data_IF_789405589670
#
_entry.id   IF_789405589670
#
_cell.length_a   1.000
_cell.length_b   1.000
_cell.length_c   1.000
_cell.angle_alpha   90.00
_cell.angle_beta   90.00
_cell.angle_gamma   90.00
#
_symmetry.space_group_name_H-M   'P 1'
#
loop_
_entity.id
_entity.type
_entity.pdbx_description
1 polymer ?
#
# COMPACT_ATOMS: atom_id res chain seq x y z
N UNK A 1 21.70 10.67 -9.47
CA UNK A 1 21.31 9.38 -10.18
C UNK A 1 19.76 10.58 -11.42
N UNK A 2 19.78 11.73 -10.20
CA UNK A 2 18.12 12.66 -10.86
C UNK A 2 18.96 13.42 -12.12
N UNK A 3 19.87 13.83 -12.48
CA UNK A 3 20.57 14.62 -13.07
C UNK A 3 20.58 13.47 -14.50
N UNK A 4 20.87 12.11 -14.79
CA UNK A 4 20.70 11.43 -15.61
C UNK A 4 19.57 11.08 -16.08
N UNK A 5 18.49 10.76 -14.81
CA UNK A 5 17.22 10.82 -15.56
C UNK A 5 16.70 11.95 -16.06
N UNK A 6 16.91 12.58 -15.83
CA UNK A 6 16.24 14.16 -16.54
C UNK A 6 16.79 14.47 -18.16
N UNK A 7 18.43 13.55 -18.18
CA UNK A 7 18.85 13.99 -19.34
C UNK A 7 18.27 13.01 -20.59
N UNK A 8 17.94 11.93 -19.97
CA UNK A 8 17.26 10.99 -20.27
C UNK A 8 16.22 10.90 -20.86
N UNK A 9 15.20 11.67 -20.29
CA UNK A 9 13.54 12.39 -20.69
C UNK A 9 13.91 13.18 -21.48
N UNK A 10 14.50 14.16 -21.11
CA UNK A 10 15.01 15.30 -22.18
C UNK A 10 15.34 14.89 -23.86
N UNK A 11 15.82 14.41 -23.63
CA UNK A 11 16.87 13.40 -24.81
C UNK A 11 15.53 12.55 -25.65
N UNK A 12 14.82 11.85 -24.85
CA UNK A 12 13.45 11.20 -25.60
C UNK A 12 12.60 11.66 -25.99
N UNK A 13 12.15 13.16 -25.20
CA UNK A 13 11.21 14.08 -25.42
C UNK A 13 11.78 14.39 -27.09
N UNK A 14 12.76 15.44 -27.06
CA UNK A 14 13.65 15.52 -28.04
C UNK A 14 13.78 14.99 -29.50
N UNK A 15 13.68 13.30 -29.12
CA UNK A 15 13.38 11.90 -30.46
C UNK A 15 11.97 12.45 -30.59
N UNK A 16 11.24 12.27 -29.66
CA UNK A 16 9.58 12.05 -29.82
C UNK A 16 9.20 13.69 -31.00
N UNK A 17 10.40 14.84 -30.64
CA UNK A 17 9.50 16.06 -31.17
C UNK A 17 9.98 15.94 -32.67
N UNK A 18 11.28 15.48 -33.10
CA UNK A 18 11.80 14.99 -33.91
C UNK A 18 11.18 14.09 -34.90
N UNK A 19 10.46 13.11 -34.30
CA UNK A 19 9.66 12.08 -35.21
C UNK A 19 8.41 12.55 -35.64
N UNK A 20 7.74 13.33 -34.74
CA UNK A 20 6.40 14.24 -35.02
C UNK A 20 6.81 15.46 -36.51
N UNK A 21 8.14 16.13 -36.46
CA UNK A 21 8.03 16.74 -37.38
C UNK A 21 8.56 15.87 -38.47
N UNK A 22 9.16 15.15 -38.32
CA UNK A 22 9.46 14.33 -39.89
C UNK A 22 7.80 14.04 -40.26
N UNK A 23 7.22 13.09 -39.68
CA UNK A 23 5.84 12.43 -40.59
C UNK A 23 4.99 14.04 -40.49
N UNK A 24 5.30 15.48 -39.70
CA UNK A 24 4.66 16.23 -41.13
C UNK A 24 5.10 16.61 -41.93
N UNK A 25 6.54 16.33 -42.42
CA UNK A 25 7.09 16.92 -42.83
C UNK A 25 6.86 15.78 -44.46
N UNK A 26 6.55 14.49 -44.46
CA UNK A 26 6.30 13.60 -45.44
C UNK A 26 4.87 13.59 -46.02
N UNK A 27 4.38 14.31 -45.08
CA UNK A 27 2.75 14.63 -45.53
C UNK A 27 3.11 15.73 -46.69
N UNK A 28 3.95 17.05 -46.56
CA UNK A 28 4.38 17.70 -47.80
C UNK A 28 5.23 17.60 -49.40
N UNK A 29 5.18 18.10 -49.70
CA UNK A 29 5.97 17.79 -50.97
C UNK A 29 7.31 17.99 -51.41
N UNK A 30 8.08 19.44 -50.14
CA UNK A 30 9.56 19.78 -49.83
C UNK A 30 10.45 18.53 -49.63
N UNK A 31 10.69 17.60 -50.41
CA UNK A 31 11.83 16.96 -50.26
C UNK A 31 12.94 16.77 -49.87
N UNK A 32 13.48 18.18 -49.77
CA UNK A 32 14.81 18.91 -48.58
C UNK A 32 14.26 18.43 -46.99
N UNK A 33 13.26 18.77 -46.82
CA UNK A 33 12.70 19.41 -46.11
C UNK A 33 12.54 17.58 -45.19
N UNK A 34 12.02 16.79 -45.88
CA UNK A 34 11.73 15.47 -45.43
C UNK A 34 13.42 14.96 -45.43
N UNK A 35 14.09 15.46 -46.03
CA UNK A 35 15.74 14.87 -45.50
C UNK A 35 16.61 15.28 -44.38
N UNK A 36 15.89 16.93 -44.62
CA UNK A 36 16.13 17.52 -42.88
C UNK A 36 16.14 16.98 -41.89
N UNK A 37 14.52 16.78 -41.82
CA UNK A 37 13.96 16.23 -40.59
C UNK A 37 14.31 14.79 -40.18
N UNK A 38 14.65 13.61 -41.22
CA UNK A 38 15.06 12.38 -41.02
C UNK A 38 16.32 12.48 -40.56
N UNK A 39 17.20 13.72 -40.95
CA UNK A 39 18.64 13.91 -40.48
C UNK A 39 18.40 14.21 -38.57
N UNK A 40 17.37 14.93 -38.34
CA UNK A 40 16.88 15.48 -36.85
C UNK A 40 16.77 14.32 -36.08
N UNK A 41 15.72 13.46 -36.82
CA UNK A 41 15.59 12.17 -35.80
C UNK A 41 16.80 11.02 -36.02
N UNK A 42 17.49 11.24 -37.06
CA UNK A 42 18.81 10.06 -36.79
C UNK A 42 20.09 10.88 -35.35
N UNK A 43 20.28 12.02 -35.81
CA UNK A 43 20.94 12.38 -34.52
C UNK A 43 19.86 12.26 -33.35
N UNK A 44 18.82 13.18 -33.06
CA UNK A 44 18.31 12.54 -31.84
C UNK A 44 18.38 11.49 -31.15
N UNK A 45 18.38 10.24 -32.21
CA UNK A 45 18.07 8.64 -31.74
C UNK A 45 19.47 8.38 -31.68
N UNK A 46 20.68 8.81 -31.97
CA UNK A 46 22.27 8.78 -32.20
C UNK A 46 22.71 9.23 -30.44
N UNK A 47 21.90 10.61 -30.20
CA UNK A 47 22.37 11.37 -29.12
C UNK A 47 21.64 10.36 -27.62
N UNK A 48 20.39 9.75 -27.91
CA UNK A 48 20.11 9.22 -27.05
C UNK A 48 20.49 8.11 -26.63
N UNK A 49 20.89 6.87 -27.59
CA UNK A 49 21.72 5.92 -27.79
C UNK A 49 23.13 6.10 -27.12
N UNK A 50 23.53 6.91 -27.40
CA UNK A 50 25.24 7.41 -26.65
C UNK A 50 24.85 8.10 -25.11
N UNK A 51 24.06 8.50 -24.72
CA UNK A 51 23.43 8.31 -23.46
C UNK A 51 23.65 6.99 -22.10
N UNK A 52 22.83 5.86 -23.10
CA UNK A 52 22.17 4.71 -22.68
C UNK A 52 23.12 3.39 -21.95
N UNK A 53 23.44 2.86 -21.10
CA UNK A 53 24.05 1.96 -20.60
C UNK A 53 23.32 0.97 -21.47
N UNK A 54 24.27 -0.04 -22.11
CA UNK A 54 23.74 -1.47 -23.19
C UNK A 54 22.70 -2.07 -23.01
N UNK A 55 22.53 -2.51 -21.41
CA UNK A 55 21.21 -3.35 -21.03
C UNK A 55 20.16 -2.62 -21.14
N UNK A 56 19.85 -0.59 -21.39
CA UNK A 56 19.02 0.01 -21.43
C UNK A 56 18.47 0.16 -22.54
N UNK A 57 19.37 -0.09 -23.55
CA UNK A 57 18.79 0.51 -24.93
C UNK A 57 17.56 -0.55 -25.63
N UNK A 58 16.18 0.00 -25.53
CA UNK A 58 15.03 -0.62 -26.21
C UNK A 58 15.51 -0.63 -28.43
N UNK A 59 15.10 -2.12 -28.21
CA UNK A 59 14.85 -2.48 -29.55
C UNK A 59 14.41 -1.71 -30.71
N UNK A 60 13.56 -0.42 -29.89
CA UNK A 60 12.54 0.18 -31.16
C UNK A 60 13.73 1.00 -31.07
N UNK A 61 14.52 1.45 -30.64
CA UNK A 61 15.62 2.39 -30.47
C UNK A 61 16.73 2.49 -32.12
N UNK A 62 17.30 1.17 -32.05
CA UNK A 62 17.86 0.70 -33.16
C UNK A 62 16.97 0.61 -34.36
N UNK A 63 15.98 0.59 -34.40
CA UNK A 63 14.66 0.45 -35.20
C UNK A 63 14.67 1.92 -35.82
N UNK A 64 14.37 3.16 -35.13
CA UNK A 64 14.31 4.15 -35.24
C UNK A 64 15.76 4.81 -36.60
N UNK A 65 16.86 4.38 -35.93
CA UNK A 65 18.33 5.11 -36.51
C UNK A 65 18.12 4.14 -37.95
N UNK A 66 18.05 2.89 -37.88
CA UNK A 66 18.01 2.09 -38.97
C UNK A 66 16.62 2.92 -40.13
N UNK A 67 15.70 3.31 -40.23
CA UNK A 67 14.60 3.96 -40.25
C UNK A 67 14.93 5.22 -41.00
N UNK A 68 15.37 6.06 -40.00
CA UNK A 68 15.91 7.58 -40.63
C UNK A 68 17.35 7.48 -41.60
N UNK A 69 18.15 6.30 -40.92
CA UNK A 69 19.76 6.16 -42.16
C UNK A 69 18.98 5.58 -43.76
N UNK A 70 17.90 4.63 -43.66
CA UNK A 70 18.02 4.28 -45.20
C UNK A 70 17.19 5.49 -46.27
N UNK A 71 15.78 6.41 -45.13
CA UNK A 71 15.84 7.08 -45.90
C UNK A 71 16.71 8.23 -46.36
N UNK A 72 17.34 8.86 -45.09
CA UNK A 72 18.26 9.45 -45.76
C UNK A 72 19.25 9.29 -46.86
N UNK A 73 19.69 8.34 -47.29
CA UNK A 73 20.66 7.36 -47.87
C UNK A 73 19.70 7.02 -49.31
N UNK A 74 18.50 7.34 -49.12
CA UNK A 74 17.39 6.89 -50.36
C UNK A 74 17.21 5.86 -50.45
N UNK A 75 17.49 4.97 -49.87
CA UNK A 75 17.35 3.39 -50.19
C UNK A 75 16.03 3.14 -50.03
N UNK A 76 15.09 3.98 -49.06
CA UNK A 76 13.76 4.21 -49.14
C UNK A 76 13.01 5.32 -49.45
N UNK A 77 11.45 4.85 -50.48
CA UNK A 77 11.03 5.84 -50.22
C UNK A 77 9.74 6.28 -48.99
N UNK A 78 9.26 7.51 -49.45
CA UNK A 78 8.48 8.21 -48.49
C UNK A 78 7.21 7.38 -47.55
N UNK A 79 6.82 6.37 -48.44
CA UNK A 79 5.68 5.39 -48.00
C UNK A 79 6.33 4.49 -47.07
N UNK A 80 7.08 3.87 -48.08
CA UNK A 80 8.37 2.91 -46.88
C UNK A 80 8.68 3.48 -45.35
N UNK A 81 8.90 4.73 -45.52
CA UNK A 81 9.54 5.23 -44.32
C UNK A 81 8.38 5.29 -43.38
N UNK A 82 7.03 5.60 -43.92
CA UNK A 82 5.71 6.27 -43.23
C UNK A 82 5.38 4.63 -42.66
N UNK A 83 5.20 3.56 -43.16
CA UNK A 83 4.84 2.70 -42.73
C UNK A 83 5.41 1.86 -41.33
N UNK A 84 6.98 2.00 -41.77
CA UNK A 84 7.71 1.46 -40.25
C UNK A 84 7.47 2.53 -39.63
N UNK A 85 7.99 3.61 -39.63
CA UNK A 85 7.96 4.82 -38.78
C UNK A 85 6.43 4.80 -37.77
N UNK A 86 5.41 4.64 -38.33
CA UNK A 86 3.81 4.76 -37.72
C UNK A 86 4.25 3.76 -36.34
N UNK A 87 4.73 2.80 -37.21
CA UNK A 87 4.55 1.15 -35.78
C UNK A 87 5.62 1.50 -34.66
N UNK A 88 7.13 2.26 -35.25
CA UNK A 88 7.76 2.30 -34.19
C UNK A 88 7.49 3.55 -32.97
N UNK A 89 6.75 4.76 -34.15
CA UNK A 89 6.86 5.53 -32.90
C UNK A 89 5.75 5.17 -32.08
N UNK A 90 4.71 4.85 -32.17
CA UNK A 90 3.96 3.73 -30.82
C UNK A 90 4.58 3.43 -29.88
N UNK A 91 5.94 2.44 -30.15
CA UNK A 91 6.76 2.14 -29.16
C UNK A 91 7.32 3.13 -28.27
N UNK A 92 7.94 4.27 -29.13
CA UNK A 92 8.21 5.29 -28.68
C UNK A 92 7.30 5.61 -27.45
N UNK A 93 6.63 5.86 -27.64
CA UNK A 93 5.51 7.02 -27.02
C UNK A 93 5.22 5.99 -25.78
N UNK A 94 4.95 4.86 -26.07
CA UNK A 94 4.33 3.77 -25.06
C UNK A 94 5.58 3.41 -24.34
N UNK A 95 7.46 3.57 -24.48
CA UNK A 95 7.73 3.56 -23.62
C UNK A 95 8.00 3.90 -22.39
N UNK A 96 7.82 2.92 -21.54
CA UNK A 96 8.33 3.39 -20.16
C UNK A 96 9.66 3.01 -19.75
N UNK A 97 10.14 3.97 -19.12
CA UNK A 97 11.76 3.62 -18.60
C UNK A 97 12.04 2.71 -17.29
N UNK A 98 13.08 1.84 -17.40
CA UNK A 98 13.21 0.99 -16.20
C UNK A 98 13.23 1.48 -15.15
N UNK A 99 13.93 2.87 -15.24
CA UNK A 99 14.39 4.01 -14.30
C UNK A 99 13.08 4.51 -13.71
N UNK A 100 11.96 5.01 -14.08
CA UNK A 100 10.69 5.50 -13.82
C UNK A 100 10.16 4.24 -13.16
N UNK A 101 10.67 3.27 -13.30
CA UNK A 101 9.53 2.43 -11.63
C UNK A 101 10.41 2.55 -10.49
N UNK A 102 10.51 3.63 -10.45
CA UNK A 102 10.33 4.80 -8.63
C UNK A 102 9.00 4.75 -8.49
N UNK A 103 8.34 3.57 -8.37
CA UNK A 103 6.81 4.03 -7.86
C UNK A 103 6.86 3.57 -6.14
N UNK A 104 7.33 5.14 -5.48
CA UNK A 104 7.40 5.27 -4.46
C UNK A 104 5.97 4.41 -3.97
N UNK A 105 6.61 3.28 -3.09
CA UNK A 105 5.36 2.07 -2.90
C UNK A 105 4.69 2.66 -1.62
N UNK A 106 3.13 3.23 -1.94
CA UNK A 106 2.59 4.03 -0.79
C UNK A 106 2.61 3.22 0.49
N UNK A 107 3.45 3.82 1.39
CA UNK A 107 3.12 2.94 2.88
C UNK A 107 1.68 2.27 3.17
N UNK A 108 1.87 0.92 3.28
CA UNK A 108 0.87 -0.24 3.60
C UNK A 108 0.88 -0.80 4.88
N UNK A 109 0.08 0.45 5.35
CA UNK A 109 -0.08 0.07 7.04
C UNK A 109 -0.69 -1.31 7.35
N UNK A 110 -1.61 -1.30 6.46
CA UNK A 110 -2.59 -2.65 6.43
C UNK A 110 -1.67 -3.83 6.41
N UNK A 111 -0.66 -3.88 5.49
CA UNK A 111 0.43 -4.90 5.81
C UNK A 111 0.67 -5.07 6.79
N UNK A 112 1.43 -3.92 7.33
CA UNK A 112 2.27 -4.28 8.87
C UNK A 112 2.01 -4.41 9.31
N UNK A 113 0.30 -3.71 9.70
CA UNK A 113 -0.75 -4.76 10.80
C UNK A 113 -0.94 -5.93 10.73
N UNK A 114 -1.08 -6.82 9.34
CA UNK A 114 -1.67 -7.90 9.18
C UNK A 114 -0.02 -8.88 9.53
N UNK A 115 1.07 -8.25 9.39
CA UNK A 115 3.08 -9.37 9.73
C UNK A 115 2.66 -9.29 11.17
N UNK A 116 2.60 -7.88 12.17
CA UNK A 116 2.61 -8.02 13.02
C UNK A 116 1.44 -8.97 14.17
N UNK A 117 0.10 -8.89 13.65
CA UNK A 117 -0.96 -10.12 14.13
C UNK A 117 -0.66 -11.32 13.76
N UNK A 118 -0.02 -11.66 13.07
CA UNK A 118 0.22 -12.92 12.62
C UNK A 118 1.29 -14.09 13.46
N UNK A 119 2.29 -12.76 13.73
CA UNK A 119 3.29 -13.15 14.87
C UNK A 119 2.45 -12.54 16.29
N UNK A 120 1.39 -12.27 16.69
CA UNK A 120 0.28 -12.37 17.82
C UNK A 120 -0.17 -13.47 18.28
N UNK A 121 -0.45 -13.32 19.88
CA UNK A 121 -1.67 -14.63 20.35
C UNK A 121 -2.58 -14.28 20.38
N UNK A 122 -3.39 -12.83 19.78
CA UNK A 122 -4.48 -12.65 19.72
C UNK A 122 -5.41 -13.59 18.98
N UNK A 123 -5.07 -14.24 17.73
CA UNK A 123 -6.03 -14.94 17.07
C UNK A 123 -6.73 -16.17 17.89
N UNK A 124 -5.14 -16.76 18.18
CA UNK A 124 -6.03 -17.92 19.70
C UNK A 124 -6.67 -17.43 20.59
N UNK A 125 -6.03 -16.56 21.37
CA UNK A 125 -6.74 -15.79 22.27
C UNK A 125 -8.49 -15.55 22.25
N UNK A 126 -8.55 -15.00 21.11
CA UNK A 126 -10.06 -14.96 20.60
C UNK A 126 -10.60 -15.87 20.98
N UNK A 127 -10.27 -16.90 20.03
CA UNK A 127 -10.81 -18.48 20.09
C UNK A 127 -11.55 -19.14 21.49
N UNK A 128 -10.37 -18.79 22.26
CA UNK A 128 -10.21 -19.37 23.70
C UNK A 128 -11.58 -18.63 24.44
N UNK A 129 -11.39 -17.53 24.22
CA UNK A 129 -12.43 -16.79 24.55
C UNK A 129 -13.76 -17.20 23.98
N UNK A 130 -14.11 -16.38 23.13
CA UNK A 130 -15.26 -17.19 22.14
C UNK A 130 -15.86 -19.04 22.37
N UNK A 131 -14.62 -19.54 22.77
CA UNK A 131 -15.04 -21.12 23.54
C UNK A 131 -15.66 -21.07 24.71
N UNK A 132 -14.83 -20.10 25.39
CA UNK A 132 -15.43 -19.70 27.06
C UNK A 132 -16.97 -19.48 26.99
N UNK A 133 -16.75 -18.55 26.43
CA UNK A 133 -18.24 -17.45 25.65
C UNK A 133 -19.77 -19.02 25.97
N UNK A 134 -19.23 -19.82 24.70
CA UNK A 134 -20.11 -20.84 24.28
C UNK A 134 -20.16 -21.48 25.27
N UNK A 135 -18.97 -22.39 25.96
CA UNK A 135 -19.50 -23.22 27.46
C UNK A 135 -20.59 -22.28 28.35
N UNK A 136 -19.95 -21.03 28.80
CA UNK A 136 -21.01 -20.36 29.63
C UNK A 136 -22.50 -20.17 28.72
N UNK A 137 -22.65 -20.04 27.78
CA UNK A 137 -24.15 -20.00 26.81
C UNK A 137 -24.69 -21.84 26.82
N UNK A 138 -24.03 -22.51 26.94
CA UNK A 138 -23.93 -23.95 26.26
C UNK A 138 -24.71 -24.36 28.39
N UNK A 139 -24.26 -24.13 29.64
CA UNK A 139 -24.42 -24.25 30.85
C UNK A 139 -25.20 -24.89 31.55
N UNK A 140 -26.53 -24.01 30.79
CA UNK A 140 -27.71 -24.11 30.64
C UNK A 140 -28.10 -23.30 32.71
N UNK A 141 -27.27 -22.28 32.88
CA UNK A 141 -27.35 -21.46 33.92
C UNK A 141 -27.86 -20.65 34.02
N UNK A 142 -27.92 -19.87 32.75
CA UNK A 142 -28.58 -18.49 32.25
C UNK A 142 -30.04 -18.93 31.66
N UNK A 143 -30.94 -18.52 32.34
CA UNK A 143 -32.41 -18.16 31.92
C UNK A 143 -32.83 -16.78 30.85
N UNK A 144 -31.72 -15.99 30.92
CA UNK A 144 -32.23 -14.86 30.02
C UNK A 144 -32.10 -15.11 28.39
N UNK A 145 -32.58 -15.09 27.52
CA UNK A 145 -32.81 -15.38 26.58
C UNK A 145 -31.91 -13.94 25.86
N UNK A 146 -32.01 -12.90 26.46
CA UNK A 146 -30.95 -11.77 25.76
C UNK A 146 -30.04 -11.85 25.96
N UNK A 147 -29.43 -12.36 27.35
CA UNK A 147 -27.88 -12.14 27.75
C UNK A 147 -27.45 -13.77 26.98
N UNK A 148 -28.31 -14.67 26.36
CA UNK A 148 -27.65 -15.99 25.42
C UNK A 148 -27.38 -15.47 24.20
N UNK A 149 -28.63 -14.45 23.55
CA UNK A 149 -28.30 -14.17 22.43
C UNK A 149 -26.81 -12.92 22.10
N UNK A 150 -26.74 -11.81 23.47
CA UNK A 150 -25.68 -10.61 24.01
C UNK A 150 -24.32 -11.87 23.83
N UNK A 151 -23.96 -13.00 24.18
CA UNK A 151 -23.04 -13.77 24.07
C UNK A 151 -22.99 -14.33 23.00
N UNK A 152 -23.84 -15.01 22.13
CA UNK A 152 -23.81 -15.74 20.95
C UNK A 152 -22.63 -14.29 19.59
N UNK A 153 -23.43 -13.53 20.18
CA UNK A 153 -22.73 -12.11 19.05
C UNK A 153 -21.57 -11.44 19.39
N UNK A 154 -21.43 -11.79 20.87
CA UNK A 154 -19.94 -11.32 21.19
C UNK A 154 -18.95 -12.43 20.56
N UNK A 155 -19.16 -13.41 21.21
CA UNK A 155 -18.50 -14.98 20.47
C UNK A 155 -18.49 -15.11 19.27
N UNK A 156 -19.53 -14.85 18.49
CA UNK A 156 -19.28 -14.79 17.14
C UNK A 156 -18.95 -13.72 15.97
N UNK A 157 -18.61 -12.34 16.71
CA UNK A 157 -18.16 -11.39 16.60
C UNK A 157 -16.77 -11.49 16.78
N UNK A 158 -15.88 -12.15 17.84
CA UNK A 158 -14.58 -12.66 18.39
C UNK A 158 -14.31 -13.42 16.82
N UNK A 159 -14.81 -14.42 16.45
CA UNK A 159 -14.68 -15.79 15.78
C UNK A 159 -14.65 -14.97 14.48
N UNK A 160 -15.29 -13.91 13.87
CA UNK A 160 -15.23 -13.26 12.32
C UNK A 160 -14.05 -12.57 12.47
N UNK A 161 -13.65 -11.51 13.57
CA UNK A 161 -12.89 -10.65 13.66
C UNK A 161 -11.26 -10.79 14.18
N UNK A 162 -11.06 -11.86 14.74
CA UNK A 162 -9.57 -12.57 14.66
C UNK A 162 -8.44 -12.34 13.87
N UNK A 163 -9.22 -12.65 12.37
CA UNK A 163 -8.76 -12.44 11.30
C UNK A 163 -8.44 -11.02 10.49
N UNK A 164 -8.99 -10.21 10.75
CA UNK A 164 -9.42 -9.22 10.40
C UNK A 164 -8.74 -8.05 10.30
N UNK A 165 -9.25 -6.86 9.65
CA UNK A 165 -8.30 -5.41 9.59
C UNK A 165 -8.06 -4.88 11.48
N UNK A 166 -7.46 -3.66 11.44
CA UNK A 166 -6.99 -3.54 12.70
C UNK A 166 -8.16 -2.68 13.29
N UNK A 167 -9.01 -2.80 12.28
CA UNK A 167 -10.25 -1.63 13.19
C UNK A 167 -11.11 -2.95 13.73
N UNK A 168 -11.46 -4.12 12.68
CA UNK A 168 -12.23 -4.92 12.86
C UNK A 168 -11.90 -5.79 14.32
N UNK A 169 -10.59 -6.03 14.60
CA UNK A 169 -10.27 -6.61 15.58
C UNK A 169 -10.17 -5.44 16.95
N UNK A 170 -10.12 -4.74 16.93
CA UNK A 170 -10.37 -3.33 18.24
C UNK A 170 -11.70 -2.90 18.14
N UNK A 171 -12.34 -3.28 16.94
CA UNK A 171 -13.94 -3.31 17.85
C UNK A 171 -14.46 -4.48 18.34
N UNK A 172 -14.11 -5.64 17.68
CA UNK A 172 -14.65 -6.76 18.54
C UNK A 172 -13.87 -6.70 20.34
N UNK A 173 -12.75 -6.32 20.68
CA UNK A 173 -11.85 -6.28 21.45
C UNK A 173 -13.10 -5.66 22.51
N UNK A 174 -13.42 -4.06 21.82
CA UNK A 174 -13.84 -2.87 22.80
C UNK A 174 -15.58 -3.91 22.85
N UNK A 175 -16.22 -4.08 21.84
CA UNK A 175 -17.46 -5.05 21.85
C UNK A 175 -17.01 -5.97 23.26
N UNK A 176 -16.15 -6.85 23.42
CA UNK A 176 -16.08 -7.81 24.13
C UNK A 176 -16.42 -7.35 26.04
N UNK A 177 -15.12 -6.40 25.96
CA UNK A 177 -15.18 -5.52 27.41
C UNK A 177 -16.43 -4.55 27.41
N UNK A 178 -17.14 -3.86 26.75
CA UNK A 178 -18.19 -3.45 27.06
C UNK A 178 -19.23 -4.16 27.20
N UNK A 179 -19.67 -5.51 26.62
CA UNK A 179 -20.78 -6.27 26.85
C UNK A 179 -20.43 -7.04 28.72
N UNK A 180 -19.04 -7.21 28.68
CA UNK A 180 -18.92 -8.12 30.08
C UNK A 180 -19.02 -6.32 31.22
N UNK A 181 -18.01 -5.43 30.79
CA UNK A 181 -18.47 -4.29 31.88
C UNK A 181 -19.91 -3.54 32.49
N UNK A 182 -20.62 -4.11 31.28
CA UNK A 182 -21.72 -2.95 32.03
C UNK A 182 -22.81 -4.27 32.86
N UNK A 183 -23.58 -5.59 31.74
CA UNK A 183 -24.29 -5.85 32.66
C UNK A 183 -24.24 -7.44 33.01
N UNK A 184 -23.64 -8.10 31.68
CA UNK A 184 -23.16 -9.18 31.79
C UNK A 184 -22.23 -9.66 32.74
N UNK A 185 -20.91 -9.49 33.13
CA UNK A 185 -20.15 -9.77 34.24
C UNK A 185 -21.20 -9.78 35.62
N UNK A 186 -22.10 -8.68 36.06
CA UNK A 186 -22.49 -8.48 36.89
C UNK A 186 -23.59 -9.60 37.46
N UNK A 187 -24.21 -9.96 36.13
CA UNK A 187 -25.15 -10.94 36.30
C UNK A 187 -24.74 -12.52 35.92
N UNK A 188 -23.87 -12.84 35.64
CA UNK A 188 -23.39 -14.52 35.32
C UNK A 188 -22.89 -14.56 36.91
N UNK A 189 -22.05 -13.73 37.44
CA UNK A 189 -20.87 -14.34 39.16
C UNK A 189 -22.41 -14.95 39.65
N UNK A 190 -23.26 -13.94 39.70
CA UNK A 190 -24.66 -14.30 40.94
C UNK A 190 -25.17 -16.02 40.42
N UNK A 191 -25.08 -16.50 39.03
CA UNK A 191 -25.09 -18.16 38.55
C UNK A 191 -24.48 -18.70 39.57
N UNK A 192 -25.08 -19.81 40.08
CA UNK A 192 -24.15 -21.46 41.17
C UNK A 192 -23.26 -21.83 39.64
N UNK A 193 -22.39 -22.75 39.89
CA UNK A 193 -22.13 -23.35 38.36
C UNK A 193 -21.14 -22.73 37.02
N UNK A 194 -21.09 -21.20 37.32
CA UNK A 194 -20.59 -20.55 36.60
C UNK A 194 -19.19 -19.94 36.77
N UNK A 195 -18.28 -19.88 38.53
CA UNK A 195 -17.25 -19.61 38.94
C UNK A 195 -16.03 -19.76 38.06
N UNK A 196 -16.02 -21.03 38.04
CA UNK A 196 -14.48 -21.68 37.48
C UNK A 196 -14.26 -20.88 35.54
N UNK A 197 -15.82 -20.98 34.59
CA UNK A 197 -15.44 -20.57 33.11
C UNK A 197 -15.34 -19.25 33.25
N UNK A 198 -15.96 -18.29 34.59
CA UNK A 198 -15.82 -16.82 34.46
C UNK A 198 -14.21 -16.37 35.12
N UNK A 199 -13.68 -17.15 36.06
CA UNK A 199 -12.21 -16.80 36.26
C UNK A 199 -11.21 -17.32 35.26
N UNK A 200 -11.66 -18.21 34.31
CA UNK A 200 -10.79 -18.38 32.68
C UNK A 200 -10.88 -17.66 31.99
N UNK A 201 -12.54 -16.94 31.60
CA UNK A 201 -12.96 -15.90 31.10
C UNK A 201 -12.35 -14.29 31.83
N UNK A 202 -12.14 -14.08 32.68
CA UNK A 202 -11.05 -13.25 33.16
C UNK A 202 -9.95 -12.67 33.08
N UNK A 203 -9.25 -14.52 33.20
CA UNK A 203 -8.09 -14.56 33.14
C UNK A 203 -7.99 -14.14 31.68
N UNK A 204 -8.31 -15.06 30.44
CA UNK A 204 -8.53 -15.16 28.92
C UNK A 204 -8.42 -13.52 28.72
N UNK A 205 -8.98 -12.63 29.22
CA UNK A 205 -9.44 -10.88 28.98
C UNK A 205 -7.94 -10.78 29.90
N UNK A 206 -7.64 -10.81 30.30
CA UNK A 206 -6.15 -10.06 30.85
C UNK A 206 -4.93 -10.58 30.02
N UNK A 207 -5.02 -11.73 29.31
CA UNK A 207 -4.18 -11.91 28.17
C UNK A 207 -3.85 -11.58 26.53
N UNK A 208 -5.29 -11.10 26.31
CA UNK A 208 -5.75 -10.54 25.65
C UNK A 208 -5.29 -9.06 25.62
N UNK A 209 -5.67 -8.22 26.99
CA UNK A 209 -5.55 -7.36 26.77
C UNK A 209 -3.24 -6.90 26.98
N UNK A 210 -2.93 -7.42 27.79
CA UNK A 210 -1.36 -7.78 27.34
C UNK A 210 -1.23 -7.88 25.94
N UNK A 211 -1.49 -8.87 25.09
CA UNK A 211 -1.27 -9.25 23.75
C UNK A 211 -1.70 -8.02 22.46
N UNK A 212 -2.77 -7.39 22.84
CA UNK A 212 -3.00 -6.28 22.45
C UNK A 212 -2.21 -4.66 22.31
N UNK A 213 -1.70 -4.77 24.02
CA UNK A 213 -0.96 -3.48 24.46
C UNK A 213 0.46 -4.13 22.90
N UNK A 214 0.86 -5.39 22.98
CA UNK A 214 2.26 -5.90 22.97
C UNK A 214 1.95 -5.13 21.26
N UNK A 215 0.79 -5.96 20.68
CA UNK A 215 0.63 -5.56 18.75
C UNK A 215 0.78 -4.29 18.80
N UNK A 216 -0.25 -3.24 19.18
CA UNK A 216 -0.14 -2.04 19.09
C UNK A 216 1.55 -1.19 19.38
N UNK A 217 2.22 -1.69 20.33
CA UNK A 217 3.52 -1.09 20.25
C UNK A 217 4.82 -1.82 19.22
N UNK A 218 4.58 -3.24 18.57
CA UNK A 218 5.13 -3.76 17.84
C UNK A 218 4.44 -3.03 16.23
N UNK A 219 3.87 -2.60 15.73
CA UNK A 219 3.01 -1.94 14.86
C UNK A 219 3.31 -0.55 14.85
N UNK A 220 3.31 0.38 15.74
CA UNK A 220 4.15 1.54 16.13
C UNK A 220 5.19 1.87 16.00
N UNK A 221 6.14 0.57 16.70
CA UNK A 221 7.44 0.81 16.05
C UNK A 221 8.21 0.31 14.77
N UNK A 222 7.82 -1.09 14.19
CA UNK A 222 7.77 -1.11 12.95
C UNK A 222 6.81 0.38 11.54
N UNK A 223 5.82 0.69 11.44
CA UNK A 223 5.86 2.12 10.93
C UNK A 223 6.81 3.08 11.31
N UNK A 224 6.92 3.47 12.38
CA UNK A 224 8.19 4.53 12.48
C UNK A 224 9.52 3.82 11.97
N UNK A 225 9.77 2.39 11.94
CA UNK A 225 11.18 2.11 11.32
C UNK A 225 10.57 2.03 10.01
N UNK A 226 10.08 2.06 9.34
CA UNK A 226 9.63 2.23 7.82
C UNK A 226 9.93 3.32 7.50
N UNK A 227 9.00 4.46 8.08
CA UNK A 227 9.03 5.96 7.49
C UNK A 227 10.57 6.59 7.85
N UNK A 228 11.05 6.20 9.11
CA UNK A 228 12.15 6.77 9.30
C UNK A 228 13.68 6.35 8.35
N UNK A 229 13.47 4.99 7.46
CA UNK A 229 14.22 4.73 6.54
C UNK A 229 13.93 5.45 4.84
N UNK A 230 12.18 5.17 4.88
CA UNK A 230 12.18 5.62 3.45
C UNK A 230 11.52 7.21 3.46
N UNK A 231 11.41 7.71 4.33
CA UNK A 231 11.07 9.63 4.11
C UNK A 231 12.23 10.52 4.86
N UNK A 232 13.42 10.19 4.90
CA UNK A 232 14.71 11.04 4.98
C UNK A 232 14.59 12.73 5.48
N UNK A 233 13.35 12.90 5.58
CA UNK A 233 13.30 14.52 5.31
C UNK A 233 12.18 14.88 6.53
N UNK A 234 12.25 13.96 7.27
CA UNK A 234 10.75 14.40 8.59
C UNK A 234 11.76 14.77 9.39
N UNK A 235 11.13 16.64 9.74
CA UNK A 235 11.80 17.12 11.03
C UNK A 235 11.59 16.46 12.43
N UNK A 236 10.86 15.79 12.77
CA UNK A 236 10.26 15.48 13.76
C UNK A 236 10.06 13.83 13.18
N UNK A 237 10.13 12.69 14.24
CA UNK A 237 9.59 11.30 14.06
C UNK A 237 8.28 11.76 14.06
N UNK A 238 7.52 10.64 13.12
CA UNK A 238 6.30 10.62 12.96
C UNK A 238 5.48 10.05 14.32
N UNK A 239 4.81 10.67 14.92
CA UNK A 239 4.10 9.96 16.28
C UNK A 239 2.53 9.85 15.50
N UNK A 240 2.44 7.80 15.51
CA UNK A 240 1.37 7.46 14.78
C UNK A 240 0.72 6.76 16.47
N UNK A 241 -0.39 7.83 15.95
CA UNK A 241 -1.60 7.65 17.47
C UNK A 241 -2.47 6.17 17.01
N UNK A 242 -2.11 5.24 18.12
CA UNK A 242 -2.98 4.22 18.25
C UNK A 242 -4.48 4.04 18.86
N UNK A 243 -5.58 3.73 18.83
CA UNK A 243 -6.48 3.75 19.75
C UNK A 243 -6.08 2.64 20.94
N UNK A 244 -5.89 3.16 21.70
CA UNK A 244 -5.86 2.17 23.21
C UNK A 244 -6.84 2.14 24.14
N UNK A 245 -7.19 0.99 24.34
CA UNK A 245 -8.56 0.82 25.70
C UNK A 245 -7.52 0.80 26.65
N UNK A 246 -8.31 1.36 28.24
CA UNK A 246 -8.18 0.86 29.59
C UNK A 246 -8.79 -0.25 29.85
N UNK A 247 -8.54 -0.97 30.31
CA UNK A 247 -8.81 -2.18 31.50
C UNK A 247 -10.52 -1.96 31.28
N UNK A 248 -11.12 -1.24 31.51
CA UNK A 248 -12.58 -0.75 31.29
C UNK A 248 -13.38 -0.61 30.03
N UNK A 249 -12.55 -0.61 29.16
CA UNK A 249 -12.98 -0.66 27.49
C UNK A 249 -12.65 0.76 27.57
N UNK A 250 -12.95 1.35 27.67
CA UNK A 250 -12.55 3.39 27.59
C UNK A 250 -11.39 3.34 26.99
N UNK A 251 -11.49 4.17 25.83
CA UNK A 251 -10.82 4.98 24.95
C UNK A 251 -9.76 5.72 25.57
N UNK A 252 -8.19 5.34 26.55
CA UNK A 252 -7.56 6.11 26.77
C UNK A 252 -7.35 7.67 26.04
N UNK A 253 -7.35 8.62 26.71
CA UNK A 253 -6.79 9.81 26.22
C UNK A 253 -5.68 9.86 25.25
N UNK A 254 -5.90 9.80 24.62
CA UNK A 254 -4.28 10.27 23.33
C UNK A 254 -3.36 10.92 23.68
N UNK A 255 -2.17 10.66 24.17
CA UNK A 255 -1.25 10.66 24.69
C UNK A 255 0.18 11.69 23.57
N UNK A 256 -0.61 11.71 22.40
CA UNK A 256 0.14 12.47 21.66
C UNK A 256 -0.04 12.78 20.28
N UNK A 257 -1.30 13.20 20.11
CA UNK A 257 -2.25 13.72 18.71
C UNK A 257 -1.40 15.17 18.23
N UNK A 258 -0.72 14.89 17.50
CA UNK A 258 0.19 16.49 16.92
C UNK A 258 -0.94 17.31 16.72
N UNK A 259 -1.06 18.01 17.45
CA UNK A 259 -1.76 19.46 17.11
C UNK A 259 -0.80 20.30 15.83
N UNK A 260 -1.37 20.26 15.17
CA UNK A 260 -1.21 21.30 13.82
C UNK A 260 -0.56 22.58 14.09
N UNK A 261 0.34 23.16 14.46
CA UNK A 261 0.95 24.28 14.49
C UNK A 261 0.96 24.96 13.35
N UNK A 262 -0.85 25.10 13.09
CA UNK A 262 -0.52 26.52 12.33
C UNK A 262 1.16 27.45 11.89
N UNK A 263 1.90 27.09 10.94
CA UNK A 263 2.75 28.17 10.29
C UNK A 263 2.11 29.11 10.16
N UNK A 264 2.32 30.16 11.16
CA UNK A 264 2.22 31.57 11.03
C UNK A 264 2.97 31.86 10.11
N UNK A 265 2.77 32.42 8.76
CA UNK A 265 3.41 33.21 7.42
C UNK A 265 4.24 34.73 8.55
#
# INVERSE_FOLDING_TARGET
MLFFIRIVQEKHSALLSSVDALLRALVGEDGNLKLVSAKAVMTAATDLLAILSGGDVPAWLGNVIVCARNFGTRQWSAGELLVNLIDVKREIESHKWKFDETSENAFDFDRTFDQCRKQSKIPDLFNEISKLLEDIRGSNEIDSISMLKALGKVSATLKKSRDGSYFALNGAWELLLGSLNNYMWNELVKLPGLGAPLEALAKGIQEVDREMSKLHKQVHDEMARTVGTEVKALSHKPLFSFVEYGRNGRLLPDAGSPKLQVLSA
#
